data_IF_320151711160
#
_entry.id   IF_320151711160
#
_cell.length_a   1.000
_cell.length_b   1.000
_cell.length_c   1.000
_cell.angle_alpha   90.00
_cell.angle_beta   90.00
_cell.angle_gamma   90.00
#
_symmetry.space_group_name_H-M   'P 1'
#
loop_
_entity.id
_entity.type
_entity.pdbx_description
1 polymer ?
#
# COMPACT_ATOMS: atom_id res chain seq x y z
N UNK A 1 12.30 2.78 20.40
CA UNK A 1 11.47 2.53 18.95
C UNK A 1 12.31 1.19 18.69
N UNK A 2 13.21 0.70 18.61
CA UNK A 2 13.68 -1.12 18.07
C UNK A 2 12.58 -1.83 18.89
N UNK A 3 12.68 -2.03 19.67
CA UNK A 3 12.26 -2.75 20.95
C UNK A 3 10.95 -3.35 20.07
N UNK A 4 9.74 -1.72 19.74
CA UNK A 4 8.46 -2.26 20.16
C UNK A 4 8.02 -2.96 18.71
N UNK A 5 8.85 -2.53 17.32
CA UNK A 5 9.11 -2.93 16.19
C UNK A 5 9.32 -4.28 15.82
N UNK A 6 10.29 -5.03 17.20
CA UNK A 6 10.86 -6.32 17.47
C UNK A 6 9.75 -7.16 17.83
N UNK A 7 8.96 -6.79 18.92
CA UNK A 7 7.94 -7.71 19.10
C UNK A 7 6.64 -8.02 18.16
N UNK A 8 6.57 -6.52 17.29
CA UNK A 8 5.23 -6.72 16.33
C UNK A 8 5.72 -7.79 15.21
N UNK A 9 7.22 -7.48 15.27
CA UNK A 9 7.74 -8.40 14.09
C UNK A 9 7.32 -9.87 14.20
N UNK A 10 7.82 -10.27 15.51
CA UNK A 10 7.93 -11.33 15.74
C UNK A 10 6.32 -12.09 16.33
N UNK A 11 5.23 -11.66 16.48
CA UNK A 11 3.82 -11.74 16.44
C UNK A 11 3.31 -12.11 15.32
N UNK A 12 4.07 -10.99 14.24
CA UNK A 12 3.56 -11.22 12.67
C UNK A 12 4.44 -12.17 11.78
N UNK A 13 5.19 -13.06 12.22
CA UNK A 13 6.05 -13.93 11.22
C UNK A 13 5.41 -14.78 10.34
N UNK A 14 5.63 -14.45 9.43
CA UNK A 14 4.79 -14.78 7.87
C UNK A 14 3.94 -14.86 7.23
N UNK A 15 2.97 -13.59 8.00
CA UNK A 15 1.85 -13.53 7.94
C UNK A 15 1.09 -12.17 6.75
N UNK A 16 1.64 -11.09 7.40
CA UNK A 16 1.47 -9.72 6.55
C UNK A 16 2.92 -9.05 6.37
N UNK A 17 2.43 -7.45 6.11
CA UNK A 17 4.01 -7.20 6.29
C UNK A 17 4.03 -5.89 7.09
N UNK A 18 4.74 -5.52 8.08
CA UNK A 18 4.79 -4.96 9.22
C UNK A 18 4.53 -3.36 9.14
N UNK A 19 3.53 -2.75 9.08
CA UNK A 19 2.93 -1.94 9.04
C UNK A 19 2.21 -1.08 10.16
N UNK A 20 2.67 0.50 10.41
CA UNK A 20 2.67 0.96 11.56
C UNK A 20 2.11 2.16 10.49
N UNK A 21 1.05 2.95 10.80
CA UNK A 21 0.96 4.67 11.19
C UNK A 21 -0.15 5.05 11.45
N UNK A 22 0.34 6.06 12.78
CA UNK A 22 0.07 6.86 12.98
C UNK A 22 0.35 8.18 13.68
N UNK A 23 -0.21 9.46 14.27
CA UNK A 23 0.25 10.45 14.88
C UNK A 23 0.72 10.52 16.02
N UNK A 24 2.09 11.21 15.88
CA UNK A 24 2.76 11.41 17.26
C UNK A 24 2.72 13.19 18.14
N UNK A 25 3.05 13.18 18.92
CA UNK A 25 3.11 14.57 19.09
C UNK A 25 4.87 14.56 19.70
N UNK A 26 5.25 15.70 19.44
CA UNK A 26 7.19 16.26 19.51
C UNK A 26 7.16 17.47 19.50
N UNK A 27 7.36 18.07 20.69
CA UNK A 27 8.30 19.40 20.75
C UNK A 27 7.09 20.27 20.00
N UNK A 28 5.36 20.06 20.69
CA UNK A 28 4.07 20.97 20.39
C UNK A 28 4.07 20.73 19.00
N UNK A 29 4.98 19.78 18.21
CA UNK A 29 4.12 19.62 17.14
C UNK A 29 3.34 18.29 17.14
N UNK A 30 2.52 18.28 16.22
CA UNK A 30 2.04 16.96 15.48
C UNK A 30 2.46 16.35 14.34
N UNK A 31 3.13 14.93 13.70
CA UNK A 31 3.60 14.03 12.86
C UNK A 31 2.83 13.17 13.35
N UNK A 32 2.87 12.82 11.31
CA UNK A 32 2.40 11.86 11.09
C UNK A 32 3.69 10.19 10.88
N UNK A 33 3.56 9.88 11.45
CA UNK A 33 4.62 8.73 11.11
C UNK A 33 4.03 7.01 10.29
N UNK A 34 4.91 6.70 9.36
CA UNK A 34 4.10 6.02 8.65
C UNK A 34 5.54 5.01 8.40
N UNK A 35 5.51 3.60 8.53
CA UNK A 35 6.65 2.63 8.53
C UNK A 35 6.28 2.32 7.21
N UNK A 36 7.05 2.58 6.25
CA UNK A 36 6.95 1.51 5.17
C UNK A 36 7.84 0.61 4.73
N UNK A 37 8.90 -0.04 5.73
CA UNK A 37 9.52 -0.82 5.37
C UNK A 37 8.48 -2.61 5.67
N UNK A 38 8.92 -3.54 4.72
CA UNK A 38 8.67 -4.93 4.71
C UNK A 38 9.52 -6.14 5.08
N UNK A 39 9.25 -6.73 6.10
CA UNK A 39 10.06 -7.91 6.42
C UNK A 39 9.45 -8.71 5.97
N UNK A 40 10.50 -10.22 5.19
CA UNK A 40 10.61 -10.86 5.46
C UNK A 40 10.95 -11.95 6.50
N UNK A 41 11.11 -13.44 6.18
CA UNK A 41 12.06 -14.56 7.43
C UNK A 41 13.34 -14.05 7.48
N UNK A 42 13.80 -13.78 6.08
CA UNK A 42 15.24 -13.49 6.04
C UNK A 42 15.97 -11.46 6.34
N UNK A 43 14.62 -11.01 6.49
CA UNK A 43 15.09 -9.36 7.58
C UNK A 43 14.32 -8.62 6.28
N UNK A 44 14.42 -7.40 6.62
CA UNK A 44 13.66 -6.33 6.21
C UNK A 44 13.93 -5.35 4.61
N UNK A 45 15.39 -5.81 4.44
CA UNK A 45 16.34 -5.41 3.54
C UNK A 45 16.23 -6.45 2.11
N UNK A 46 15.71 -5.69 1.03
CA UNK A 46 15.73 -6.55 -0.12
C UNK A 46 17.65 -6.42 -0.21
N UNK A 47 18.18 -7.33 -0.83
CA UNK A 47 19.57 -7.69 -0.67
C UNK A 47 19.82 -8.06 -2.06
N UNK A 48 19.35 -7.53 -3.63
CA UNK A 48 19.97 -8.32 -4.53
C UNK A 48 20.86 -8.52 -5.12
N UNK A 49 21.23 -9.22 -5.33
CA UNK A 49 22.63 -10.07 -6.25
C UNK A 49 22.47 -9.93 -7.68
N UNK A 50 23.44 -10.99 -8.47
CA UNK A 50 23.49 -10.91 -9.81
C UNK A 50 22.21 -12.14 -10.70
N UNK A 51 21.92 -13.04 -9.44
CA UNK A 51 20.82 -13.72 -9.34
C UNK A 51 19.70 -13.16 -9.82
N UNK A 52 19.08 -12.60 -10.90
CA UNK A 52 18.12 -11.94 -10.69
C UNK A 52 16.99 -12.62 -10.44
N UNK A 53 16.80 -13.58 -10.88
CA UNK A 53 15.66 -14.63 -10.64
C UNK A 53 15.31 -14.84 -9.52
N UNK A 54 16.52 -15.14 -8.11
CA UNK A 54 16.62 -15.25 -6.81
C UNK A 54 16.11 -13.88 -6.17
N UNK A 55 16.38 -12.76 -6.41
CA UNK A 55 16.32 -11.66 -5.85
C UNK A 55 15.23 -11.03 -6.42
N UNK A 56 14.75 -11.04 -7.50
CA UNK A 56 13.22 -10.87 -7.90
C UNK A 56 11.88 -11.72 -7.26
N UNK A 57 12.30 -12.91 -7.16
CA UNK A 57 11.52 -14.02 -6.37
C UNK A 57 11.06 -13.41 -4.95
N UNK A 58 12.79 -12.48 -4.30
CA UNK A 58 12.69 -12.68 -3.19
C UNK A 58 11.77 -10.82 -2.73
N UNK A 59 11.75 -10.00 -3.85
CA UNK A 59 11.13 -8.37 -3.40
C UNK A 59 9.92 -8.71 -3.67
N UNK A 60 9.46 -9.44 -4.77
CA UNK A 60 8.38 -10.26 -5.40
C UNK A 60 7.01 -10.86 -4.00
N UNK A 61 8.13 -11.50 -3.19
CA UNK A 61 7.43 -11.57 -2.01
C UNK A 61 6.80 -11.14 -0.92
N UNK A 62 7.92 -9.99 -0.76
CA UNK A 62 7.91 -8.78 0.18
C UNK A 62 6.21 -8.28 -0.55
N UNK A 63 6.37 -7.54 -1.81
CA UNK A 63 5.44 -6.82 -2.10
C UNK A 63 4.53 -7.09 -2.33
N UNK A 64 3.99 -8.79 -2.63
CA UNK A 64 2.85 -9.37 -3.01
C UNK A 64 2.21 -9.40 -1.31
N UNK A 65 2.96 -9.93 -0.49
CA UNK A 65 2.78 -9.83 1.22
C UNK A 65 1.71 -8.40 1.57
N UNK A 66 2.55 -7.25 1.04
CA UNK A 66 2.12 -6.10 1.18
C UNK A 66 0.43 -5.41 0.38
N UNK A 67 0.77 -6.11 -0.83
CA UNK A 67 -0.46 -5.89 -1.32
C UNK A 67 -1.68 -6.78 -0.91
N UNK A 68 -1.31 -7.92 -0.69
CA UNK A 68 -2.56 -8.87 -0.18
C UNK A 68 -3.14 -8.44 1.24
N UNK A 69 -2.41 -7.81 1.96
CA UNK A 69 -2.66 -7.46 2.99
C UNK A 69 -3.31 -5.59 3.04
N UNK A 70 -3.24 -4.94 1.87
CA UNK A 70 -3.89 -3.48 1.65
C UNK A 70 -2.43 -2.37 2.08
N UNK A 71 -1.48 -2.87 2.79
CA UNK A 71 -0.07 -2.19 2.79
C UNK A 71 0.35 -1.62 1.72
N UNK A 72 1.36 0.05 1.74
CA UNK A 72 2.16 0.45 0.86
C UNK A 72 3.25 -0.56 0.43
N UNK A 73 3.11 -1.38 -0.80
CA UNK A 73 4.42 -2.28 -1.12
C UNK A 73 5.27 -1.09 -1.48
N UNK A 74 6.54 -1.13 -0.66
CA UNK A 74 7.75 -0.63 -0.57
C UNK A 74 9.06 -1.75 -0.85
N UNK A 75 9.88 -1.48 -1.68
CA UNK A 75 11.19 -2.20 -1.06
C UNK A 75 12.12 -1.61 -0.57
N UNK A 76 12.81 -1.79 0.19
CA UNK A 76 14.33 -1.12 0.91
C UNK A 76 15.27 -1.90 0.19
N UNK A 77 16.62 -0.86 0.22
CA UNK A 77 17.82 -1.77 -0.43
C UNK A 77 18.89 -0.64 -0.31
N UNK A 78 20.24 -0.99 0.00
CA UNK A 78 21.46 0.32 0.23
C UNK A 78 22.16 0.46 -1.18
N UNK A 79 22.08 1.16 -1.82
CA UNK A 79 22.94 1.53 -3.03
C UNK A 79 24.29 0.77 -2.86
N UNK A 80 25.32 1.19 -2.05
CA UNK A 80 26.32 1.14 -1.94
C UNK A 80 26.54 -0.14 -1.48
N UNK A 81 25.71 -1.13 -0.40
CA UNK A 81 25.98 -2.74 -0.28
C UNK A 81 24.92 -3.47 -1.09
N UNK A 82 24.27 -3.15 -2.06
CA UNK A 82 24.02 -3.91 -3.41
C UNK A 82 24.07 -3.54 -4.74
N UNK A 83 23.55 -2.27 -4.81
CA UNK A 83 23.42 -2.20 -6.30
C UNK A 83 24.56 -1.62 -6.88
N UNK A 84 25.51 -0.81 -6.33
CA UNK A 84 26.91 -0.43 -7.00
C UNK A 84 27.51 -2.23 -7.05
N UNK A 85 26.91 -3.18 -7.09
CA UNK A 85 27.73 -4.83 -7.21
C UNK A 85 27.76 -5.61 -7.87
N UNK A 86 25.79 -5.28 -8.21
CA UNK A 86 25.53 -5.73 -9.57
C UNK A 86 25.14 -5.23 -11.18
N UNK A 87 25.70 -6.03 -12.01
CA UNK A 87 25.51 -5.42 -13.30
C UNK A 87 24.33 -4.85 -13.60
N UNK A 88 24.08 -3.51 -14.61
CA UNK A 88 23.08 -3.01 -14.92
C UNK A 88 22.18 -4.02 -15.74
N UNK A 89 22.50 -5.11 -16.54
CA UNK A 89 21.78 -5.97 -17.22
C UNK A 89 20.74 -6.44 -15.75
N UNK A 90 21.64 -7.19 -14.93
CA UNK A 90 21.03 -8.17 -13.79
C UNK A 90 20.08 -7.11 -12.86
N UNK A 91 20.01 -5.77 -13.15
CA UNK A 91 19.27 -5.39 -12.38
C UNK A 91 18.21 -4.55 -12.78
N UNK A 92 18.45 -4.32 -14.23
CA UNK A 92 16.89 -4.38 -15.24
C UNK A 92 16.64 -5.42 -15.63
N UNK A 93 16.67 -6.56 -15.13
CA UNK A 93 16.04 -8.00 -15.56
C UNK A 93 14.98 -8.23 -14.15
N UNK A 94 15.69 -8.35 -13.07
CA UNK A 94 14.99 -7.48 -11.97
C UNK A 94 13.86 -6.98 -11.89
N UNK A 95 13.77 -5.80 -11.96
CA UNK A 95 13.07 -4.39 -12.08
C UNK A 95 12.07 -5.30 -12.94
N UNK A 96 12.71 -5.37 -14.18
CA UNK A 96 11.22 -6.40 -15.52
C UNK A 96 10.70 -6.68 -15.05
N UNK A 97 11.28 -8.87 -14.23
CA UNK A 97 10.41 -8.92 -13.56
C UNK A 97 9.67 -8.84 -12.42
N UNK A 98 9.85 -8.36 -12.00
CA UNK A 98 9.09 -7.31 -10.34
C UNK A 98 7.71 -6.94 -11.42
N UNK A 99 8.09 -5.98 -12.44
CA UNK A 99 6.71 -5.30 -12.66
C UNK A 99 5.79 -5.91 -13.43
N UNK A 100 6.07 -6.87 -14.20
CA UNK A 100 5.25 -7.95 -14.93
C UNK A 100 4.72 -8.76 -14.08
N UNK A 101 5.50 -9.34 -13.24
CA UNK A 101 4.87 -9.89 -11.82
C UNK A 101 3.63 -9.37 -11.06
N UNK A 102 4.02 -8.16 -10.95
CA UNK A 102 2.40 -7.10 -10.07
C UNK A 102 1.98 -6.52 -10.79
N UNK A 103 1.62 -6.98 -12.43
CA UNK A 103 0.76 -6.12 -13.44
C UNK A 103 -0.40 -6.68 -12.82
N UNK A 104 -0.33 -7.85 -12.38
CA UNK A 104 -2.15 -8.57 -12.41
C UNK A 104 -2.81 -7.63 -10.97
N UNK A 105 -2.10 -7.17 -9.72
CA UNK A 105 -2.44 -5.90 -9.00
C UNK A 105 -2.87 -4.70 -9.75
N UNK A 106 -2.38 -4.26 -10.66
CA UNK A 106 -2.55 -2.96 -11.41
C UNK A 106 -2.27 -2.20 -10.50
N UNK A 107 -1.03 -1.76 -10.39
CA UNK A 107 0.04 -1.47 -9.34
C UNK A 107 -0.25 0.66 -9.59
N UNK A 108 -0.24 1.34 -8.70
CA UNK A 108 -0.38 2.69 -8.83
C UNK A 108 1.42 2.66 -8.64
N UNK A 109 1.90 3.48 -9.01
CA UNK A 109 3.19 3.84 -9.19
C UNK A 109 3.29 5.20 -8.34
N UNK A 110 3.84 5.40 -7.19
CA UNK A 110 3.64 6.55 -6.68
C UNK A 110 4.95 7.28 -5.99
N UNK A 111 5.25 8.16 -5.97
CA UNK A 111 6.89 8.89 -4.84
C UNK A 111 6.43 8.30 -3.24
N UNK A 112 7.10 8.33 -2.12
CA UNK A 112 6.99 7.88 -1.14
C UNK A 112 5.78 8.94 -0.54
N UNK A 113 6.74 10.10 -0.59
CA UNK A 113 5.83 11.54 0.27
C UNK A 113 4.46 11.13 -0.44
N UNK A 114 3.76 10.72 -1.46
CA UNK A 114 2.74 10.83 -2.22
C UNK A 114 1.85 9.55 -1.33
N UNK A 115 2.70 8.47 -1.44
CA UNK A 115 2.12 7.01 -0.34
C UNK A 115 1.74 7.31 0.83
N UNK A 116 2.85 8.26 1.47
CA UNK A 116 2.62 8.53 3.09
C UNK A 116 1.04 9.55 3.02
N UNK A 117 0.96 10.37 2.44
CA UNK A 117 0.13 11.07 2.38
C UNK A 117 -1.25 10.51 1.46
N UNK A 118 -1.38 9.30 1.38
CA UNK A 118 -2.71 8.20 1.13
C UNK A 118 -2.76 7.81 2.20
N UNK A 119 -2.04 7.10 2.77
CA UNK A 119 -2.23 6.23 4.27
C UNK A 119 -2.24 7.19 5.66
N UNK A 120 -1.87 8.54 5.01
CA UNK A 120 -2.45 9.64 6.07
C UNK A 120 -4.02 9.54 5.95
N UNK A 121 -4.42 10.27 4.80
CA UNK A 121 -5.51 9.94 4.15
C UNK A 121 -7.22 8.79 4.78
N UNK A 122 -6.11 7.86 4.62
CA UNK A 122 -6.94 6.57 5.56
C UNK A 122 -7.42 6.63 6.61
N UNK A 123 -6.13 7.14 7.33
CA UNK A 123 -6.38 7.43 8.90
C UNK A 123 -7.26 8.69 9.23
N UNK A 124 -7.49 9.82 8.70
CA UNK A 124 -8.06 10.81 8.56
C UNK A 124 -9.49 11.34 8.19
N UNK A 125 -9.83 10.33 7.05
CA UNK A 125 -11.42 9.55 6.44
C UNK A 125 -11.94 8.74 7.32
N UNK A 126 -13.31 9.18 7.18
CA UNK A 126 -14.34 7.33 7.37
C UNK A 126 -15.26 7.77 6.67
N UNK A 127 -15.87 6.66 5.77
CA UNK A 127 -17.21 6.23 5.25
C UNK A 127 -17.86 5.59 6.30
N UNK A 128 -18.83 7.00 6.43
CA UNK A 128 -20.02 6.73 7.41
C UNK A 128 -21.37 6.01 7.02
N UNK A 129 -21.48 6.04 5.63
CA UNK A 129 -22.76 5.20 5.04
C UNK A 129 -22.53 5.03 3.42
N UNK A 130 -22.97 3.98 3.38
CA UNK A 130 -22.99 3.55 1.54
C UNK A 130 -24.75 2.98 1.40
N UNK A 131 -25.38 4.01 0.23
CA UNK A 131 -26.83 3.70 0.12
C UNK A 131 -27.05 3.04 -1.27
N UNK A 132 -27.63 1.86 -1.46
CA UNK A 132 -28.10 1.68 -3.04
C UNK A 132 -29.31 2.09 -3.08
N UNK A 133 -29.53 2.90 -4.37
CA UNK A 133 -30.98 3.10 -4.76
C UNK A 133 -30.58 2.03 -6.23
N UNK A 134 -31.57 1.40 -5.67
CA UNK A 134 -32.33 0.02 -7.11
C UNK A 134 -32.91 0.57 -8.73
N UNK A 135 -33.49 1.91 -8.04
CA UNK A 135 -34.11 2.24 -9.51
C UNK A 135 -33.38 3.07 -10.09
N UNK A 136 -32.29 3.55 -10.07
CA UNK A 136 -31.35 3.74 -10.24
C UNK A 136 -30.16 3.52 -10.36
N UNK A 137 -29.66 2.35 -9.93
CA UNK A 137 -28.43 1.33 -9.94
C UNK A 137 -27.12 2.15 -9.59
N UNK A 138 -27.31 3.30 -8.72
CA UNK A 138 -26.42 4.66 -8.30
C UNK A 138 -26.41 3.71 -6.24
N UNK A 139 -24.81 3.88 -6.59
CA UNK A 139 -24.66 3.87 -4.75
C UNK A 139 -23.71 5.22 -4.43
N UNK A 140 -25.09 5.84 -3.43
CA UNK A 140 -24.08 6.81 -2.79
C UNK A 140 -23.43 6.67 -1.70
N UNK A 141 -22.38 7.39 -1.47
CA UNK A 141 -21.05 6.79 -0.45
C UNK A 141 -20.97 8.28 0.57
N UNK A 142 -20.89 8.14 1.60
CA UNK A 142 -20.70 9.55 2.34
C UNK A 142 -19.16 9.04 3.06
N UNK A 143 -18.71 10.13 2.99
CA UNK A 143 -17.14 10.03 3.83
C UNK A 143 -17.04 11.50 5.00
N UNK A 144 -16.35 11.62 5.88
CA UNK A 144 -16.16 12.74 6.46
C UNK A 144 -14.82 12.44 7.13
N UNK A 145 -13.99 13.58 7.62
CA UNK A 145 -12.69 13.54 7.87
C UNK A 145 -12.12 14.41 7.06
N UNK A 146 -11.00 14.05 6.67
CA UNK A 146 -10.47 15.10 5.58
C UNK A 146 -9.19 14.07 4.74
N UNK A 147 -9.06 14.20 3.33
CA UNK A 147 -8.07 13.81 2.58
C UNK A 147 -7.50 14.45 1.18
N UNK A 148 -6.04 14.71 1.15
CA UNK A 148 -5.31 15.93 0.44
C UNK A 148 -5.12 15.23 -0.71
N UNK A 149 -4.90 14.16 -0.54
CA UNK A 149 -5.00 13.15 -2.17
C UNK A 149 -6.01 12.58 -2.87
N UNK A 150 -5.95 11.97 -4.05
CA UNK A 150 -6.92 11.31 -4.66
C UNK A 150 -6.56 9.66 -3.41
N UNK A 151 -7.83 8.80 -3.38
CA UNK A 151 -7.95 7.56 -2.27
C UNK A 151 -8.42 6.88 -3.24
N UNK A 152 -8.83 5.57 -3.27
CA UNK A 152 -9.38 4.82 -3.58
C UNK A 152 -10.15 3.95 -2.32
N UNK A 153 -11.24 3.15 -3.18
CA UNK A 153 -12.40 1.82 -2.52
C UNK A 153 -12.90 0.79 -3.44
N UNK A 154 -12.91 -0.17 -2.97
CA UNK A 154 -13.69 -1.35 -3.95
C UNK A 154 -14.68 -1.16 -3.49
N UNK A 155 -15.45 -0.98 -4.50
CA UNK A 155 -16.88 -1.84 -4.02
C UNK A 155 -17.55 -3.10 -5.00
N UNK A 156 -17.56 -3.87 -4.06
CA UNK A 156 -18.14 -4.98 -3.92
C UNK A 156 -19.30 -5.36 -4.77
N UNK A 157 -20.25 -5.77 -5.93
CA UNK A 157 -21.41 -5.54 -5.88
C UNK A 157 -21.88 -6.81 -6.38
N UNK A 158 -21.62 -8.06 -5.89
CA UNK A 158 -22.20 -9.36 -5.70
C UNK A 158 -21.32 -10.62 -4.96
N UNK A 159 -22.33 -11.09 -3.74
CA UNK A 159 -21.77 -12.19 -3.35
C UNK A 159 -21.35 -13.19 -3.43
N UNK A 160 -21.90 -14.01 -5.20
CA UNK A 160 -21.93 -15.16 -5.94
C UNK A 160 -20.52 -14.68 -6.92
N UNK A 161 -20.92 -14.06 -7.76
CA UNK A 161 -19.33 -13.47 -8.64
C UNK A 161 -18.65 -12.52 -8.02
N UNK A 162 -17.28 -12.43 -7.22
CA UNK A 162 -16.52 -11.34 -7.28
C UNK A 162 -16.07 -10.29 -8.39
N UNK A 163 -17.31 -9.50 -8.38
CA UNK A 163 -17.35 -8.79 -9.43
C UNK A 163 -16.75 -7.55 -8.70
N UNK A 164 -15.09 -6.65 -8.52
CA UNK A 164 -15.14 -5.63 -7.75
C UNK A 164 -14.87 -4.16 -8.66
N UNK A 165 -15.02 -2.98 -8.39
CA UNK A 165 -14.82 -1.90 -9.23
C UNK A 165 -13.98 -0.92 -8.24
N UNK A 166 -12.79 -0.52 -8.95
CA UNK A 166 -12.23 0.43 -7.98
C UNK A 166 -13.02 1.91 -8.34
N UNK A 167 -13.03 2.29 -7.16
CA UNK A 167 -13.94 4.32 -7.01
C UNK A 167 -13.21 5.24 -6.30
N UNK A 168 -12.80 6.15 -7.60
CA UNK A 168 -11.73 7.29 -6.82
C UNK A 168 -12.49 8.18 -5.98
N UNK A 169 -12.14 8.89 -4.22
CA UNK A 169 -12.46 9.15 -3.63
C UNK A 169 -11.48 10.80 -4.13
N UNK A 170 -12.04 12.12 -4.82
CA UNK A 170 -11.62 13.01 -4.79
C UNK A 170 -10.60 13.48 -3.35
N UNK A 171 -9.76 14.57 -3.51
CA UNK A 171 -9.63 15.24 -1.92
C UNK A 171 -10.36 16.24 -1.51
N UNK A 172 -10.92 15.93 -0.19
CA UNK A 172 -11.83 17.09 0.77
C UNK A 172 -11.65 17.51 1.63
N UNK A 173 -12.30 18.08 2.57
CA UNK A 173 -11.83 18.57 3.81
C UNK A 173 -13.52 19.24 4.45
N UNK A 174 -13.87 18.47 5.42
CA UNK A 174 -15.05 17.79 6.49
C UNK A 174 -15.62 16.90 5.74
N UNK A 175 -15.94 16.46 4.72
CA UNK A 175 -16.71 15.04 4.12
C UNK A 175 -16.57 15.51 2.27
N UNK A 176 -17.20 14.16 1.88
CA UNK A 176 -17.44 14.17 0.89
C UNK A 176 -18.34 13.00 0.50
N UNK A 177 -18.90 12.77 -0.65
CA UNK A 177 -19.73 12.24 -1.58
C UNK A 177 -19.66 11.72 -2.63
N UNK A 178 -19.47 10.31 -3.08
CA UNK A 178 -19.38 10.08 -4.19
C UNK A 178 -20.35 9.25 -4.62
N UNK A 179 -20.52 9.07 -5.84
CA UNK A 179 -21.61 8.30 -6.58
C UNK A 179 -21.43 7.76 -7.40
N UNK A 180 -21.64 5.76 -7.42
CA UNK A 180 -21.23 4.97 -8.79
C UNK A 180 -21.92 4.72 -8.95
N UNK A 181 -22.55 4.37 -10.26
CA UNK A 181 -23.46 3.42 -11.18
C UNK A 181 -22.74 2.14 -10.99
N UNK A 182 -23.66 1.04 -10.47
CA UNK A 182 -23.68 -0.31 -10.55
C UNK A 182 -24.15 -0.63 -12.08
N UNK A 183 -23.24 -1.27 -13.13
CA UNK A 183 -23.86 -1.76 -14.18
C UNK A 183 -24.32 -3.26 -14.06
#
# INVERSE_FOLDING_TARGET
>A
MGRFFGAIDKANRGTSAMYYADFINFANRQFFLCCTEIRDETGYEWAPDEDAEKSAARGLRQLKRALDSFALPVLFTHETDYIYKISPEAWEAQLARIASELSIYEPIYVTLDEGIRYVRATKTSRLISAVYAPATREVTIHFTGQADVLTHFYLFTSEQVISSRLVEVPPFDDGCVVKCRID
#
